data_IF_813295534855
#
_entry.id   IF_813295534855
#
_cell.length_a   1.000
_cell.length_b   1.000
_cell.length_c   1.000
_cell.angle_alpha   90.00
_cell.angle_beta   90.00
_cell.angle_gamma   90.00
#
_symmetry.space_group_name_H-M   'P 1'
#
loop_
_entity.id
_entity.type
_entity.pdbx_description
1 polymer ?
#
# COMPACT_ATOMS: atom_id res chain seq x y z
N UNK A 1 -15.71 11.67 21.35
CA UNK A 1 -14.48 10.91 20.96
C UNK A 1 -13.87 11.79 21.13
N UNK A 2 -12.12 11.41 21.29
CA UNK A 2 -11.38 12.14 21.06
C UNK A 2 -10.90 11.90 19.30
N UNK A 3 -10.75 12.87 18.41
CA UNK A 3 -10.02 12.58 17.30
C UNK A 3 -8.82 12.47 16.47
N UNK A 4 -7.80 12.10 17.71
CA UNK A 4 -6.43 11.91 17.56
C UNK A 4 -6.23 10.36 17.24
N UNK A 5 -6.72 9.49 17.03
CA UNK A 5 -6.73 7.81 17.07
C UNK A 5 -7.14 8.32 15.44
N UNK A 6 -8.58 8.48 15.21
CA UNK A 6 -9.04 8.44 13.84
C UNK A 6 -8.09 9.60 12.98
N UNK A 7 -7.35 10.61 13.05
CA UNK A 7 -6.54 11.43 11.92
C UNK A 7 -5.55 10.53 11.97
N UNK A 8 -4.29 9.96 12.98
CA UNK A 8 -3.73 8.99 12.88
C UNK A 8 -4.00 7.87 11.81
N UNK A 9 -4.83 6.95 12.10
CA UNK A 9 -5.59 6.31 11.09
C UNK A 9 -5.75 7.02 9.49
N UNK A 10 -5.85 8.05 9.07
CA UNK A 10 -6.39 8.78 7.90
C UNK A 10 -4.94 8.75 7.44
N UNK A 11 -4.01 9.45 8.57
CA UNK A 11 -2.68 9.99 8.11
C UNK A 11 -2.11 8.74 7.85
N UNK A 12 -1.79 7.74 8.28
CA UNK A 12 -0.78 6.16 8.21
C UNK A 12 -1.70 5.26 6.44
N UNK A 13 -2.83 5.57 6.59
CA UNK A 13 -3.57 4.91 5.43
C UNK A 13 -3.13 5.71 4.25
N UNK A 14 -3.19 7.30 4.45
CA UNK A 14 -2.51 7.54 3.30
C UNK A 14 -1.40 7.95 2.88
N UNK A 15 -0.50 7.61 3.82
CA UNK A 15 0.99 7.69 3.28
C UNK A 15 1.16 5.88 3.22
N UNK A 16 0.73 4.55 3.64
CA UNK A 16 0.81 3.02 3.23
C UNK A 16 0.34 3.41 1.85
N UNK A 17 -0.57 4.12 1.55
CA UNK A 17 -1.34 4.21 0.14
C UNK A 17 -0.17 5.01 -0.75
N UNK A 18 0.70 6.51 -0.59
CA UNK A 18 1.75 6.84 -0.98
C UNK A 18 2.82 6.07 -1.50
N UNK A 19 3.35 5.27 -0.34
CA UNK A 19 4.26 4.62 -0.38
C UNK A 19 4.34 2.90 -0.96
N UNK A 20 2.86 2.73 -1.68
CA UNK A 20 2.56 1.84 -2.38
C UNK A 20 2.77 2.34 -3.83
N UNK A 21 2.04 3.35 -4.33
CA UNK A 21 1.87 4.38 -5.58
C UNK A 21 3.56 5.15 -5.66
N UNK A 22 4.27 5.21 -5.05
CA UNK A 22 5.39 6.29 -5.11
C UNK A 22 6.53 4.99 -5.46
N UNK A 23 6.19 4.18 -5.31
CA UNK A 23 7.49 2.79 -6.07
C UNK A 23 7.54 2.30 -7.09
N UNK A 24 7.04 2.45 -8.10
CA UNK A 24 7.39 2.37 -9.53
C UNK A 24 8.81 2.88 -10.30
N UNK A 25 9.78 2.66 -10.13
CA UNK A 25 10.66 3.21 -10.45
C UNK A 25 10.94 4.03 -12.18
N UNK A 26 11.35 4.81 -12.14
CA UNK A 26 11.09 5.71 -13.81
C UNK A 26 13.02 5.48 -13.76
N UNK A 27 12.69 4.70 -15.01
CA UNK A 27 14.19 4.22 -15.50
C UNK A 27 14.93 5.76 -15.68
N UNK A 28 16.07 5.59 -15.20
CA UNK A 28 16.77 7.41 -15.19
C UNK A 28 17.19 7.54 -16.54
N UNK A 29 16.70 6.58 -17.52
CA UNK A 29 16.66 7.07 -19.00
C UNK A 29 15.53 7.49 -19.48
N UNK A 30 14.77 7.59 -18.95
CA UNK A 30 13.61 7.56 -19.86
C UNK A 30 13.10 8.69 -20.19
N UNK A 31 13.28 8.75 -21.52
CA UNK A 31 12.83 10.43 -22.52
C UNK A 31 11.18 11.10 -21.55
N UNK A 32 11.46 12.35 -21.47
CA UNK A 32 10.62 13.32 -21.13
C UNK A 32 9.50 13.20 -21.91
N UNK A 33 8.04 12.67 -21.53
CA UNK A 33 6.76 12.49 -21.39
C UNK A 33 6.42 11.44 -22.50
N UNK A 34 7.45 10.32 -22.14
CA UNK A 34 7.20 9.06 -22.87
C UNK A 34 6.14 8.15 -21.66
N UNK A 35 5.44 7.56 -22.83
CA UNK A 35 4.54 6.47 -21.43
C UNK A 35 5.48 5.34 -21.41
N UNK A 36 5.64 4.83 -20.26
CA UNK A 36 6.16 3.49 -19.94
C UNK A 36 5.67 2.42 -19.30
N UNK A 37 5.63 0.97 -20.45
CA UNK A 37 4.81 0.13 -19.96
C UNK A 37 5.67 -1.01 -19.29
N UNK A 38 5.36 -1.57 -18.17
CA UNK A 38 6.20 -2.70 -17.76
C UNK A 38 6.32 -3.81 -18.44
N UNK A 39 6.92 -4.57 -19.65
CA UNK A 39 6.90 -5.62 -19.91
C UNK A 39 7.59 -6.88 -19.55
N UNK A 40 7.74 -8.22 -19.46
CA UNK A 40 8.16 -9.11 -19.04
C UNK A 40 9.03 -9.88 -20.99
N UNK A 41 10.31 -10.02 -20.60
CA UNK A 41 11.19 -10.09 -22.15
C UNK A 41 11.81 -11.39 -21.62
N UNK A 42 11.28 -12.89 -21.41
CA UNK A 42 11.31 -14.33 -21.24
C UNK A 42 11.39 -14.11 -19.43
N UNK A 43 12.50 -14.18 -19.09
CA UNK A 43 12.53 -13.87 -17.19
C UNK A 43 12.88 -12.41 -16.98
N UNK A 44 13.43 -11.47 -17.57
CA UNK A 44 13.52 -10.41 -16.88
C UNK A 44 12.59 -9.49 -17.24
N UNK A 45 12.15 -8.07 -16.29
CA UNK A 45 11.41 -7.38 -16.40
C UNK A 45 12.18 -6.07 -17.20
N UNK A 46 11.56 -5.52 -18.07
CA UNK A 46 12.08 -4.76 -18.78
C UNK A 46 10.80 -3.17 -19.07
N UNK A 47 11.12 -2.39 -19.11
CA UNK A 47 10.19 -1.17 -20.09
C UNK A 47 10.15 -1.02 -21.14
N UNK A 48 8.64 -1.18 -21.70
CA UNK A 48 8.73 -0.17 -23.11
C UNK A 48 8.53 1.39 -22.93
N UNK A 49 9.16 2.21 -23.59
CA UNK A 49 8.92 3.23 -23.80
C UNK A 49 8.74 3.41 -24.80
N UNK A 50 7.46 4.38 -25.04
CA UNK A 50 6.49 5.14 -26.29
C UNK A 50 7.00 6.63 -25.43
N UNK A 51 7.53 7.21 -26.74
CA UNK A 51 8.03 8.40 -27.04
C UNK A 51 7.06 9.11 -28.63
N UNK A 52 5.98 9.34 -27.81
CA UNK A 52 4.68 9.96 -29.18
C UNK A 52 5.30 11.42 -29.63
N UNK A 53 6.40 12.24 -29.45
CA UNK A 53 7.02 13.40 -29.80
C UNK A 53 8.22 13.08 -30.52
N UNK A 54 9.09 11.76 -30.42
CA UNK A 54 10.35 11.45 -31.15
C UNK A 54 10.05 11.44 -32.83
N UNK A 55 10.85 11.93 -33.54
CA UNK A 55 10.81 11.41 -34.91
C UNK A 55 11.00 10.13 -35.08
N UNK A 56 10.05 9.63 -36.20
CA UNK A 56 10.54 8.21 -36.83
C UNK A 56 11.67 8.10 -37.07
N UNK A 57 12.60 6.47 -36.81
CA UNK A 57 11.88 5.93 -36.44
C UNK A 57 11.74 5.56 -35.04
N UNK A 58 12.37 6.29 -33.97
CA UNK A 58 12.35 6.65 -32.79
C UNK A 58 11.52 6.73 -31.97
N UNK A 59 10.27 5.75 -32.48
CA UNK A 59 9.36 5.94 -31.15
C UNK A 59 9.12 4.92 -29.60
N UNK A 60 9.57 3.82 -30.62
CA UNK A 60 9.71 2.93 -29.16
C UNK A 60 11.11 2.34 -28.88
N UNK A 61 11.14 1.80 -28.18
CA UNK A 61 12.28 2.02 -27.50
C UNK A 61 12.17 0.75 -25.88
N UNK A 62 12.98 -0.78 -25.99
CA UNK A 62 12.78 -1.43 -24.92
C UNK A 62 13.87 -0.73 -24.02
N UNK A 63 13.97 -0.80 -22.29
CA UNK A 63 15.01 -0.13 -21.45
C UNK A 63 14.71 -1.68 -20.56
N UNK A 64 15.93 -2.08 -20.40
CA UNK A 64 16.29 -3.20 -19.47
C UNK A 64 17.09 -2.93 -18.63
N UNK A 65 16.52 -3.50 -17.15
CA UNK A 65 16.68 -2.90 -15.98
C UNK A 65 17.96 -3.20 -15.68
N UNK A 66 19.29 -3.91 -16.43
CA UNK A 66 20.66 -4.45 -16.10
C UNK A 66 21.22 -3.67 -17.59
N UNK A 67 21.03 -3.61 -18.45
CA UNK A 67 22.10 -3.27 -19.46
C UNK A 67 21.53 -1.83 -20.11
N UNK A 68 20.69 -1.06 -19.69
CA UNK A 68 20.03 -0.06 -20.10
C UNK A 68 19.22 -0.23 -21.21
N UNK A 69 19.51 1.51 -21.83
CA UNK A 69 18.20 1.52 -22.92
C UNK A 69 18.86 0.75 -23.95
N UNK A 70 17.87 0.11 -25.02
CA UNK A 70 18.21 -0.70 -25.89
C UNK A 70 17.94 0.30 -27.49
N UNK A 71 18.11 -0.28 -28.57
CA UNK A 71 17.76 0.26 -29.81
C UNK A 71 16.62 0.94 -30.03
N UNK A 72 16.39 2.31 -30.41
CA UNK A 72 14.92 2.90 -30.48
C UNK A 72 14.51 2.43 -32.22
N UNK A 73 13.03 1.92 -32.26
CA UNK A 73 12.51 1.29 -33.20
C UNK A 73 11.13 1.49 -33.63
N UNK A 74 10.67 1.76 -35.13
CA UNK A 74 9.19 2.44 -35.33
C UNK A 74 8.12 1.82 -34.73
N UNK A 75 6.90 2.21 -35.22
CA UNK A 75 5.95 1.99 -34.72
C UNK A 75 6.17 0.75 -35.64
N UNK A 76 5.82 0.34 -37.01
CA UNK A 76 5.60 -0.59 -37.94
C UNK A 76 6.66 -2.04 -37.23
N UNK A 77 7.87 -1.57 -36.44
CA UNK A 77 8.52 -2.69 -35.97
C UNK A 77 8.04 -3.00 -34.76
N UNK A 78 7.64 -1.89 -34.08
CA UNK A 78 6.96 -2.50 -32.91
C UNK A 78 5.58 -3.25 -33.16
N UNK A 79 4.85 -3.49 -34.18
CA UNK A 79 3.31 -4.05 -34.71
C UNK A 79 3.97 -5.47 -34.92
N UNK A 80 5.56 -5.71 -35.58
CA UNK A 80 5.72 -7.05 -35.52
C UNK A 80 6.21 -7.82 -34.99
N UNK A 81 6.32 -7.13 -33.84
CA UNK A 81 7.11 -7.92 -32.31
C UNK A 81 5.79 -7.92 -31.26
N UNK A 82 5.63 -7.24 -31.29
CA UNK A 82 4.72 -7.49 -29.78
C UNK A 82 3.05 -7.27 -30.47
N UNK A 83 2.10 -7.23 -31.91
CA UNK A 83 1.48 -7.42 -32.28
C UNK A 83 0.42 -6.06 -31.58
N UNK A 84 -0.63 -6.02 -32.25
CA UNK A 84 -1.27 -4.93 -32.28
C UNK A 84 -2.16 -4.67 -31.17
N UNK A 85 -2.41 -6.47 -30.47
CA UNK A 85 -3.11 -5.73 -29.42
C UNK A 85 -2.06 -5.60 -27.77
N UNK A 86 -1.20 -5.59 -27.81
CA UNK A 86 -0.17 -4.86 -26.55
C UNK A 86 0.30 -3.57 -26.81
N UNK A 87 0.47 -3.19 -28.58
CA UNK A 87 0.84 -1.86 -28.55
C UNK A 87 -0.72 -0.82 -28.27
N UNK A 88 -1.99 -1.37 -28.44
CA UNK A 88 -2.82 -0.77 -28.41
C UNK A 88 -2.82 -0.63 -26.66
N UNK A 89 -2.53 -1.49 -26.17
CA UNK A 89 -2.43 -1.10 -24.45
C UNK A 89 -1.69 -0.20 -24.32
N UNK A 90 -0.18 0.00 -24.99
CA UNK A 90 0.89 0.98 -24.51
C UNK A 90 0.56 2.54 -25.17
N UNK A 91 0.16 2.49 -26.24
CA UNK A 91 -0.43 3.76 -27.11
C UNK A 91 -1.50 4.27 -26.15
N UNK A 92 -2.72 3.33 -26.08
CA UNK A 92 -3.96 3.78 -25.57
C UNK A 92 -3.93 3.84 -24.30
N UNK A 93 -2.54 3.15 -23.19
CA UNK A 93 -2.56 3.08 -21.61
C UNK A 93 -2.89 4.18 -21.38
N UNK A 94 -4.52 4.83 -21.12
CA UNK A 94 -5.27 5.08 -20.07
C UNK A 94 -5.37 3.74 -19.12
N UNK A 95 -4.16 3.73 -18.44
CA UNK A 95 -4.63 2.92 -17.16
C UNK A 95 -4.96 3.61 -16.20
N UNK A 96 -6.30 3.44 -16.36
CA UNK A 96 -6.97 3.83 -15.13
C UNK A 96 -6.54 3.92 -13.58
N UNK A 97 -5.87 5.22 -13.33
CA UNK A 97 -5.57 5.13 -11.98
C UNK A 97 -5.71 4.56 -10.57
N UNK A 98 -6.85 3.85 -10.50
CA UNK A 98 -7.74 3.00 -9.87
C UNK A 98 -6.80 1.33 -10.21
N UNK A 99 -6.82 1.08 -11.40
CA UNK A 99 -6.26 -0.02 -11.87
C UNK A 99 -4.70 -0.46 -11.02
N UNK A 100 -4.35 0.93 -11.14
CA UNK A 100 -3.03 0.76 -11.03
C UNK A 100 -2.90 0.86 -9.32
N UNK A 101 -3.59 1.41 -8.52
CA UNK A 101 -3.58 1.77 -7.09
C UNK A 101 -4.02 0.22 -6.44
N UNK A 102 -4.74 -0.43 -6.99
CA UNK A 102 -5.19 -1.96 -6.75
C UNK A 102 -4.57 -2.78 -7.14
N UNK A 103 -3.53 -2.68 -8.00
CA UNK A 103 -2.80 -3.61 -8.62
C UNK A 103 -3.18 -4.63 -9.23
N UNK A 104 -4.53 -4.49 -10.07
CA UNK A 104 -5.17 -5.13 -10.57
C UNK A 104 -5.03 -5.50 -12.29
N UNK A 105 -4.95 -6.22 -12.82
CA UNK A 105 -4.72 -6.42 -14.81
C UNK A 105 -5.81 -7.28 -15.45
N UNK A 106 -6.97 -6.93 -14.50
CA UNK A 106 -8.47 -7.66 -15.07
C UNK A 106 -9.38 -7.41 -14.26
N UNK A 107 -10.89 -7.66 -15.24
CA UNK A 107 -12.13 -7.28 -14.16
C UNK A 107 -12.29 -8.49 -13.38
N UNK A 108 -11.91 -9.65 -13.26
CA UNK A 108 -11.83 -10.77 -12.16
C UNK A 108 -11.03 -10.35 -10.90
N UNK A 109 -9.63 -9.71 -10.92
CA UNK A 109 -8.87 -9.24 -9.84
C UNK A 109 -9.50 -8.42 -8.85
N UNK A 110 -10.62 -7.15 -9.81
CA UNK A 110 -10.79 -6.62 -9.01
C UNK A 110 -12.28 -7.30 -7.87
N UNK A 111 -12.87 -8.29 -8.20
CA UNK A 111 -13.61 -9.34 -7.30
C UNK A 111 -12.31 -9.36 -6.04
N UNK A 112 -11.47 -10.25 -5.93
CA UNK A 112 -10.60 -10.22 -5.23
C UNK A 112 -10.10 -9.30 -4.07
N UNK A 113 -9.75 -7.94 -4.78
CA UNK A 113 -9.85 -6.66 -4.50
C UNK A 113 -10.88 -6.50 -3.36
N UNK A 114 -12.29 -6.32 -3.94
CA UNK A 114 -13.28 -6.46 -3.09
C UNK A 114 -13.50 -7.38 -1.87
N UNK A 115 -13.28 -8.52 -2.36
CA UNK A 115 -13.17 -9.37 -1.38
C UNK A 115 -12.11 -9.52 -0.17
N UNK A 116 -10.71 -9.10 -0.40
CA UNK A 116 -9.61 -8.11 0.32
C UNK A 116 -10.11 -7.56 1.18
N UNK A 117 -10.67 -6.61 0.84
CA UNK A 117 -11.00 -5.22 1.64
C UNK A 117 -12.26 -5.48 2.58
N UNK A 118 -13.31 -5.91 2.09
CA UNK A 118 -14.58 -6.79 2.85
C UNK A 118 -14.05 -7.87 4.03
N UNK A 119 -13.15 -8.86 3.65
CA UNK A 119 -12.41 -9.36 4.86
C UNK A 119 -11.84 -8.17 5.87
N UNK A 120 -10.50 -7.57 5.23
CA UNK A 120 -10.50 -6.33 6.33
C UNK A 120 -10.82 -5.65 7.25
N UNK A 121 -12.65 -5.59 6.75
CA UNK A 121 -13.29 -4.78 7.48
C UNK A 121 -13.77 -5.70 8.44
N UNK A 122 -14.09 -6.69 8.42
CA UNK A 122 -14.83 -7.79 8.80
C UNK A 122 -13.88 -8.42 10.14
N UNK A 123 -12.88 -8.27 9.69
CA UNK A 123 -11.70 -8.35 10.86
C UNK A 123 -10.74 -7.79 11.70
N UNK A 124 -11.11 -6.58 11.06
CA UNK A 124 -10.95 -5.38 11.91
C UNK A 124 -12.10 -4.73 12.91
N UNK A 125 -13.71 -5.24 12.74
CA UNK A 125 -14.46 -5.30 12.94
C UNK A 125 -14.20 -5.86 15.10
N UNK A 126 -13.74 -6.66 14.85
CA UNK A 126 -13.19 -7.75 16.10
C UNK A 126 -12.16 -6.73 17.35
N UNK A 127 -11.56 -5.95 16.83
CA UNK A 127 -11.27 -4.82 17.29
C UNK A 127 -11.60 -3.59 17.37
N UNK A 128 -12.46 -3.39 16.45
CA UNK A 128 -13.55 -1.68 16.66
C UNK A 128 -14.43 -2.28 17.87
N UNK A 129 -15.21 -3.59 17.68
CA UNK A 129 -16.41 -4.01 18.98
C UNK A 129 -15.72 -3.60 20.06
N UNK A 130 -14.57 -4.26 20.32
CA UNK A 130 -13.18 -4.51 21.76
C UNK A 130 -12.96 -3.01 21.71
N UNK A 131 -12.76 -2.13 21.26
CA UNK A 131 -12.58 -0.89 21.19
C UNK A 131 -14.19 -0.18 22.10
N UNK A 132 -14.83 0.11 21.45
CA UNK A 132 -15.94 0.58 22.04
C UNK A 132 -16.66 -0.40 23.31
N UNK A 133 -16.64 -1.92 23.16
CA UNK A 133 -16.96 -2.00 24.78
C UNK A 133 -15.58 -1.55 25.56
N UNK A 134 -14.88 -1.56 25.42
CA UNK A 134 -13.91 -1.04 26.46
C UNK A 134 -13.35 0.77 26.81
N UNK A 135 -13.84 1.18 25.76
CA UNK A 135 -14.50 2.99 25.96
C UNK A 135 -15.79 2.74 27.14
N UNK A 136 -17.07 1.95 26.94
CA UNK A 136 -17.96 1.87 27.70
C UNK A 136 -17.64 1.68 29.22
N UNK A 137 -16.92 0.45 29.51
CA UNK A 137 -16.43 -0.24 30.76
C UNK A 137 -15.28 0.27 31.63
N UNK A 138 -14.40 1.71 30.45
CA UNK A 138 -13.47 2.16 31.08
C UNK A 138 -12.39 0.43 31.59
N UNK A 139 -12.48 -0.26 31.30
CA UNK A 139 -11.38 -1.56 31.45
C UNK A 139 -10.63 -2.36 29.59
N UNK A 140 -9.66 -2.19 30.24
CA UNK A 140 -9.13 -3.76 28.88
C UNK A 140 -8.66 -4.86 29.41
N UNK A 141 -9.53 -5.55 29.53
CA UNK A 141 -9.86 -7.02 29.78
C UNK A 141 -8.62 -8.22 29.35
N UNK A 142 -7.99 -7.25 27.91
CA UNK A 142 -6.55 -8.35 27.39
C UNK A 142 -5.56 -7.80 28.32
N UNK A 143 -4.82 -8.60 28.14
CA UNK A 143 -2.79 -8.63 28.53
C UNK A 143 -2.21 -7.41 27.69
N UNK A 144 -1.57 -6.72 28.71
CA UNK A 144 -0.71 -5.90 27.97
C UNK A 144 0.25 -6.61 26.77
N UNK A 145 0.97 -7.41 26.91
CA UNK A 145 1.94 -8.24 26.22
C UNK A 145 1.13 -8.38 24.94
N UNK A 146 -0.31 -8.48 24.70
CA UNK A 146 -0.88 -8.92 23.78
C UNK A 146 -0.76 -7.72 22.99
N UNK A 147 -1.44 -6.41 22.68
CA UNK A 147 -1.20 -5.31 22.68
C UNK A 147 0.34 -5.10 21.81
N UNK A 148 1.40 -5.43 22.84
CA UNK A 148 2.81 -5.42 22.25
C UNK A 148 2.79 -6.46 20.76
N UNK A 149 2.56 -7.53 21.05
CA UNK A 149 2.99 -8.58 20.14
C UNK A 149 2.03 -8.24 19.06
N UNK A 150 0.86 -7.96 18.94
CA UNK A 150 0.40 -7.08 18.18
C UNK A 150 0.95 -5.74 17.15
N UNK A 151 1.28 -4.96 18.35
CA UNK A 151 1.61 -3.34 17.62
C UNK A 151 3.07 -3.88 16.64
N UNK A 152 3.68 -4.96 17.42
CA UNK A 152 5.27 -5.33 16.47
C UNK A 152 5.19 -6.11 15.05
N UNK A 153 3.79 -7.22 14.91
CA UNK A 153 3.26 -7.74 13.98
C UNK A 153 2.86 -6.89 13.10
N UNK A 154 2.08 -6.23 13.67
CA UNK A 154 1.21 -5.26 12.86
C UNK A 154 1.98 -4.02 11.78
N UNK A 155 3.29 -3.74 12.86
CA UNK A 155 3.85 -2.78 11.98
C UNK A 155 4.90 -3.91 10.99
N UNK A 156 5.03 -4.81 11.39
CA UNK A 156 6.10 -5.63 10.53
C UNK A 156 5.29 -6.13 8.96
N UNK A 157 3.96 -6.67 9.06
CA UNK A 157 2.95 -6.61 8.15
C UNK A 157 2.24 -5.57 7.47
N UNK A 158 2.57 -4.02 8.30
CA UNK A 158 2.48 -3.14 6.99
C UNK A 158 4.15 -2.86 6.25
N UNK A 159 4.99 -2.76 6.53
CA UNK A 159 6.07 -2.73 5.77
C UNK A 159 6.32 -4.37 4.99
N UNK A 160 5.87 -5.22 5.15
CA UNK A 160 5.50 -6.14 4.54
C UNK A 160 4.80 -6.22 3.34
N UNK A 161 3.48 -5.53 3.89
CA UNK A 161 2.32 -5.45 2.21
C UNK A 161 3.11 -3.56 1.78
N UNK A 162 4.04 -3.03 1.62
CA UNK A 162 4.20 -1.91 1.24
C UNK A 162 5.12 -2.34 0.23
N UNK A 163 5.67 -3.01 0.54
CA UNK A 163 6.77 -3.99 -0.01
C UNK A 163 6.24 -4.74 -1.24
N UNK A 164 5.13 -5.31 -1.11
CA UNK A 164 4.42 -6.00 -2.11
C UNK A 164 3.46 -5.33 -2.62
N UNK A 165 3.05 -3.76 -2.10
CA UNK A 165 2.49 -3.25 -3.26
C UNK A 165 1.16 -3.85 -3.13
N UNK A 166 0.74 -4.15 -2.11
CA UNK A 166 -0.61 -4.50 -2.04
C UNK A 166 -1.32 -3.68 -0.93
N UNK A 167 -2.28 -3.51 -1.57
CA UNK A 167 -2.71 -1.86 -0.76
C UNK A 167 -4.24 -2.03 0.22
N UNK A 168 -4.91 -3.54 -0.15
CA UNK A 168 -5.75 -4.20 1.03
C UNK A 168 -4.63 -4.32 2.33
N UNK A 169 -3.45 -5.15 2.40
CA UNK A 169 -2.71 -5.49 3.38
C UNK A 169 -2.50 -3.76 4.12
N UNK A 170 -2.22 -2.91 3.33
CA UNK A 170 -1.72 -1.72 3.75
C UNK A 170 -2.59 -1.25 4.79
N UNK A 171 -4.31 -0.92 4.36
CA UNK A 171 -5.21 -0.67 4.84
C UNK A 171 -5.15 -1.11 6.07
N UNK A 172 -5.36 -2.55 5.71
CA UNK A 172 -5.94 -3.53 7.02
C UNK A 172 -4.82 -2.85 8.48
N UNK A 173 -3.60 -3.35 7.94
CA UNK A 173 -2.61 -3.07 8.86
C UNK A 173 -2.27 -1.88 9.78
N UNK A 174 -2.66 -0.77 8.67
CA UNK A 174 -2.57 0.71 9.19
C UNK A 174 -3.59 0.63 10.38
N UNK A 175 -4.62 0.24 10.09
CA UNK A 175 -6.07 0.64 11.10
C UNK A 175 -5.59 0.15 12.28
N UNK A 176 -4.95 -1.54 12.40
CA UNK A 176 -4.40 -2.07 13.50
C UNK A 176 -3.46 -1.71 14.69
N UNK A 177 -2.45 -0.93 13.82
CA UNK A 177 -1.36 -0.65 14.58
C UNK A 177 -1.91 0.91 15.53
N UNK A 178 -2.32 1.55 15.05
CA UNK A 178 -3.33 2.88 15.44
C UNK A 178 -4.06 2.12 17.12
N UNK A 179 -4.18 1.18 16.38
CA UNK A 179 -5.73 0.30 17.83
C UNK A 179 -4.41 -0.08 18.92
N UNK A 180 -3.93 -0.40 18.43
CA UNK A 180 -2.87 -1.61 19.49
C UNK A 180 -2.15 -0.38 20.29
N UNK A 181 -1.44 1.09 19.25
CA UNK A 181 -0.40 1.47 20.16
C UNK A 181 -1.40 2.82 21.10
N UNK A 182 -2.54 3.04 20.90
CA UNK A 182 -3.66 3.76 21.44
C UNK A 182 -3.99 3.03 23.00
N UNK A 183 -4.18 1.58 22.75
CA UNK A 183 -5.01 0.74 24.17
C UNK A 183 -3.52 0.54 24.86
N UNK A 184 -2.13 0.71 24.88
CA UNK A 184 -1.36 0.57 25.39
C UNK A 184 -0.85 1.78 25.94
N UNK A 185 -0.88 3.21 25.31
CA UNK A 185 -1.38 4.09 25.86
C UNK A 185 -2.36 4.51 27.02
N UNK A 186 -3.17 4.07 26.95
CA UNK A 186 -4.48 3.77 27.61
C UNK A 186 -4.18 2.99 29.53
N UNK A 187 -3.57 1.84 29.11
CA UNK A 187 -3.16 0.80 30.14
C UNK A 187 -1.74 1.81 30.65
N UNK A 188 -1.00 2.31 30.02
CA UNK A 188 -0.12 3.18 30.74
C UNK A 188 -0.47 4.35 31.55
N UNK A 189 -1.85 4.84 31.59
CA UNK A 189 -2.47 5.84 32.24
C UNK A 189 -3.11 5.55 33.28
N UNK A 190 -3.40 4.06 33.12
CA UNK A 190 -4.45 3.62 34.01
C UNK A 190 -3.39 3.39 35.08
N UNK A 191 -2.35 2.35 35.11
CA UNK A 191 -1.07 1.83 35.92
C UNK A 191 -0.76 3.46 36.61
N UNK A 192 -0.57 4.34 36.01
CA UNK A 192 -0.18 5.61 36.68
C UNK A 192 -0.80 6.33 38.08
N UNK A 193 -2.54 6.39 37.10
CA UNK A 193 -3.29 6.59 38.04
C UNK A 193 -4.01 5.86 38.99
N UNK A 194 -3.51 4.60 39.20
CA UNK A 194 -3.66 3.59 40.01
C UNK A 194 -2.19 3.62 40.99
N UNK A 195 -1.68 3.59 40.77
CA UNK A 195 -0.34 3.86 41.45
C UNK A 195 -0.13 5.40 42.35
N UNK A 196 -0.90 5.99 41.70
CA UNK A 196 -1.06 7.77 42.26
C UNK A 196 -2.18 7.60 43.67
N UNK A 197 -3.51 6.98 42.97
CA UNK A 197 -4.19 6.58 44.28
C UNK A 197 -3.54 5.62 45.64
N UNK A 198 -2.46 4.68 45.21
CA UNK A 198 -1.70 3.87 46.34
C UNK A 198 -1.00 4.58 47.23
N UNK A 199 -0.46 5.79 46.20
CA UNK A 199 0.74 6.52 47.05
C UNK A 199 -0.54 7.68 48.10
N UNK A 200 -1.20 7.98 47.75
CA UNK A 200 -2.49 8.97 48.54
C UNK A 200 -2.95 8.26 49.80
N UNK A 201 -3.33 6.63 49.70
CA UNK A 201 -3.70 6.10 50.13
C UNK A 201 -2.96 5.69 51.44
N UNK A 202 -1.41 5.25 50.86
CA UNK A 202 -0.78 5.44 52.13
C UNK A 202 -0.02 6.24 52.92
N UNK A 203 -0.07 7.71 52.42
CA UNK A 203 0.12 8.58 53.40
C UNK A 203 -1.02 9.24 54.04
N UNK A 204 -1.99 9.19 53.99
CA UNK A 204 -3.01 8.92 55.28
C UNK A 204 -3.06 8.36 56.00
#
# INVERSE_FOLDING_TARGET
MKWEPLALMVLLIGLGAWLVYARAPVPPNARDGAKLTQIRIGQEKAWLEYAPNAPEPEQFRVIHRKTGPGDAFSLDAAQRVLGDELLDNVIHDEENALYRLFNVTSPGGVIWVALGFGAQIIFSARFLIQWIVSERRKQSVVPEIFWWISLVGGISLFCYFVWRQDIVGVFGQSSGVVIYARNIRLIKKQKHREHERQLAQNAE
#
